data_IF_523040686849
#
_entry.id   IF_523040686849
#
_cell.length_a   1.000
_cell.length_b   1.000
_cell.length_c   1.000
_cell.angle_alpha   90.00
_cell.angle_beta   90.00
_cell.angle_gamma   90.00
#
_symmetry.space_group_name_H-M   'P 1'
#
loop_
_entity.id
_entity.type
_entity.pdbx_description
1 polymer ?
#
# COMPACT_ATOMS: atom_id res chain seq x y z
N UNK A 1 14.42 -12.77 -10.79
CA UNK A 1 13.91 -10.87 -10.00
C UNK A 1 14.11 -11.01 -8.91
N UNK A 2 14.39 -9.99 -8.03
CA UNK A 2 14.65 -9.48 -6.73
C UNK A 2 13.55 -8.91 -5.84
N UNK A 3 13.05 -9.53 -4.89
CA UNK A 3 12.22 -9.01 -4.38
C UNK A 3 12.61 -8.00 -2.94
N UNK A 4 12.04 -7.02 -2.92
CA UNK A 4 13.28 -6.22 -1.42
C UNK A 4 11.77 -5.20 -0.80
N UNK A 5 12.46 -4.72 0.28
CA UNK A 5 12.13 -3.96 1.18
C UNK A 5 10.55 -3.40 1.43
N UNK A 6 10.24 -2.88 0.07
CA UNK A 6 9.55 -2.16 -0.85
C UNK A 6 7.87 -2.78 -0.82
N UNK A 7 8.60 -3.82 -1.57
CA UNK A 7 7.19 -5.29 -2.07
C UNK A 7 6.84 -5.97 -0.38
N UNK A 8 7.77 -6.14 0.09
CA UNK A 8 7.58 -6.56 1.71
C UNK A 8 6.33 -5.60 2.41
N UNK A 9 6.68 -4.39 2.22
CA UNK A 9 6.03 -3.49 2.98
C UNK A 9 4.83 -3.51 2.17
N UNK A 10 4.48 -3.28 0.76
CA UNK A 10 3.26 -3.32 -0.05
C UNK A 10 2.68 -4.05 0.34
N UNK A 11 2.87 -5.75 0.35
CA UNK A 11 2.28 -6.85 0.53
C UNK A 11 2.04 -6.71 1.94
N UNK A 12 2.22 -6.75 2.83
CA UNK A 12 2.62 -6.25 4.37
C UNK A 12 0.90 -5.69 4.70
N UNK A 13 0.97 -4.48 4.31
CA UNK A 13 0.00 -3.51 4.45
C UNK A 13 -1.06 -3.61 3.51
N UNK A 14 -0.88 -4.51 2.42
CA UNK A 14 -1.91 -5.20 1.89
C UNK A 14 -2.80 -6.27 2.50
N UNK A 15 -2.07 -7.37 3.38
CA UNK A 15 -2.85 -8.38 3.76
C UNK A 15 -3.06 -7.62 5.12
N UNK A 16 -2.88 -6.56 6.25
CA UNK A 16 -3.32 -5.65 6.76
C UNK A 16 -4.33 -5.44 6.74
N UNK A 17 -4.77 -4.11 5.61
CA UNK A 17 -5.88 -3.83 5.46
C UNK A 17 -7.33 -4.97 4.87
N UNK A 18 -6.94 -5.92 4.12
CA UNK A 18 -7.82 -7.06 4.09
C UNK A 18 -7.99 -7.32 5.16
N UNK A 19 -6.99 -7.91 5.92
CA UNK A 19 -7.51 -8.64 7.11
C UNK A 19 -8.55 -7.57 8.22
N UNK A 20 -8.45 -6.16 8.34
CA UNK A 20 -9.48 -5.65 8.42
C UNK A 20 -10.35 -5.00 8.28
N UNK A 21 -10.55 -5.68 6.80
CA UNK A 21 -12.48 -5.62 6.50
C UNK A 21 -11.92 -5.11 5.22
N UNK A 22 -10.93 -4.36 4.43
CA UNK A 22 -11.06 -3.78 3.31
C UNK A 22 -11.00 -5.06 2.07
N UNK A 23 -11.85 -4.42 0.64
CA UNK A 23 -11.89 -5.26 -0.66
C UNK A 23 -11.00 -5.85 -0.90
N UNK A 24 -10.32 -6.94 -1.71
CA UNK A 24 -8.74 -7.29 -2.00
C UNK A 24 -8.35 -5.97 -2.90
N UNK A 25 -9.03 -5.70 -3.91
CA UNK A 25 -8.75 -4.23 -4.74
C UNK A 25 -8.14 -2.96 -3.69
N UNK A 26 -9.16 -2.71 -3.03
CA UNK A 26 -9.07 -1.60 -2.15
C UNK A 26 -7.49 -1.70 -0.77
N UNK A 27 -7.26 -2.75 -1.13
CA UNK A 27 -6.01 -3.45 -0.07
C UNK A 27 -4.63 -3.26 -0.96
N UNK A 28 -4.51 -3.73 -1.77
CA UNK A 28 -3.91 -3.77 -2.56
C UNK A 28 -3.48 -2.18 -2.72
N UNK A 29 -4.26 -1.42 -2.92
CA UNK A 29 -4.18 -0.25 -3.35
C UNK A 29 -3.77 0.45 -1.83
N UNK A 30 -4.36 0.30 -0.78
CA UNK A 30 -3.73 0.88 0.14
C UNK A 30 -2.34 0.63 0.49
N UNK A 31 -1.98 -1.04 0.15
CA UNK A 31 -0.69 -1.43 0.24
C UNK A 31 0.57 -0.77 -0.39
N UNK A 32 -0.10 -0.88 -1.76
CA UNK A 32 0.95 0.34 -2.71
C UNK A 32 1.03 1.69 -2.20
N UNK A 33 0.03 2.25 -1.86
CA UNK A 33 -0.18 3.55 -1.06
C UNK A 33 0.80 4.06 0.18
N UNK A 34 0.62 3.22 0.81
CA UNK A 34 1.29 3.22 2.41
C UNK A 34 3.02 2.76 2.08
N UNK A 35 3.13 1.93 0.86
CA UNK A 35 4.86 1.70 0.89
C UNK A 35 5.61 2.46 0.00
N UNK A 36 4.54 3.94 -0.82
CA UNK A 36 5.57 4.97 -1.25
C UNK A 36 5.22 5.71 -0.32
N UNK A 37 4.63 6.20 0.57
CA UNK A 37 4.31 6.65 2.03
C UNK A 37 5.54 6.85 2.72
N UNK A 38 5.91 5.46 2.73
CA UNK A 38 7.09 5.08 3.67
C UNK A 38 8.60 5.85 3.11
N UNK A 39 8.86 4.97 1.64
CA UNK A 39 9.66 5.25 0.97
C UNK A 39 9.49 6.49 1.00
N UNK A 40 8.56 7.54 0.64
CA UNK A 40 8.95 8.79 0.56
C UNK A 40 9.80 9.84 1.86
N UNK A 41 8.81 8.90 3.18
CA UNK A 41 9.37 9.46 4.62
C UNK A 41 10.47 9.29 5.11
N UNK A 42 11.59 8.10 4.80
CA UNK A 42 12.66 7.88 4.58
C UNK A 42 13.64 8.93 4.06
N UNK A 43 13.16 9.41 2.89
CA UNK A 43 14.07 10.44 2.16
C UNK A 43 14.10 11.48 3.01
N UNK A 44 13.52 11.88 3.63
CA UNK A 44 12.48 13.16 3.83
C UNK A 44 11.75 13.63 3.35
N UNK A 45 10.54 14.09 3.88
CA UNK A 45 9.56 14.70 3.24
C UNK A 45 10.55 16.05 2.41
N UNK A 46 10.36 16.16 1.37
CA UNK A 46 10.68 17.81 1.03
C UNK A 46 9.38 18.55 1.05
N UNK A 47 9.75 19.21 2.37
CA UNK A 47 8.33 20.34 2.59
C UNK A 47 8.48 20.98 1.50
N UNK A 48 7.57 21.04 0.43
CA UNK A 48 7.30 21.94 -0.35
C UNK A 48 6.48 23.10 0.99
N UNK A 49 7.64 24.21 0.53
CA UNK A 49 7.00 25.66 1.79
C UNK A 49 5.42 25.57 2.41
N UNK A 50 5.40 24.75 3.46
CA UNK A 50 4.65 25.18 4.66
C UNK A 50 3.35 24.05 5.11
N UNK A 51 3.75 22.94 3.54
CA UNK A 51 2.73 21.32 3.49
C UNK A 51 2.76 20.22 4.95
N UNK A 52 2.39 19.83 5.04
CA UNK A 52 2.40 18.45 5.85
C UNK A 52 2.40 17.54 5.25
N UNK A 53 3.25 16.21 4.40
CA UNK A 53 2.76 15.36 3.95
C UNK A 53 2.02 14.08 4.42
N UNK A 54 1.22 13.29 2.91
CA UNK A 54 0.93 13.60 2.35
C UNK A 54 0.19 14.76 1.90
N UNK A 55 1.02 15.28 0.84
CA UNK A 55 0.09 16.35 0.09
C UNK A 55 -1.20 16.22 -0.09
N UNK A 56 -2.04 17.23 -0.17
CA UNK A 56 -3.54 17.07 -0.71
C UNK A 56 -2.98 16.84 -1.70
N UNK A 57 -3.98 16.08 -2.74
CA UNK A 57 -4.35 16.07 -4.43
C UNK A 57 -4.23 17.15 -4.67
N UNK A 58 -3.62 17.72 -5.76
CA UNK A 58 -4.14 18.16 -7.06
C UNK A 58 -4.70 17.82 -7.99
N UNK A 59 -5.78 17.70 -7.97
CA UNK A 59 -7.03 17.03 -8.69
C UNK A 59 -6.85 17.13 -10.19
N UNK A 60 -6.26 18.42 -10.44
CA UNK A 60 -6.44 18.35 -11.71
C UNK A 60 -5.27 17.77 -12.73
N UNK A 61 -3.98 17.15 -11.58
CA UNK A 61 -3.28 16.45 -12.27
C UNK A 61 -3.26 15.36 -11.58
N UNK A 62 -4.11 15.03 -11.27
CA UNK A 62 -4.40 13.33 -11.09
C UNK A 62 -4.02 12.56 -12.17
N UNK A 63 -3.30 11.63 -12.29
CA UNK A 63 -2.76 10.69 -13.44
C UNK A 63 -3.71 9.29 -13.36
N UNK A 64 -4.53 8.50 -14.34
CA UNK A 64 -5.17 7.63 -14.44
C UNK A 64 -6.69 7.51 -14.45
N UNK A 65 -6.96 8.75 -14.43
CA UNK A 65 -7.90 9.13 -14.62
C UNK A 65 -8.59 9.92 -15.97
N UNK A 66 -9.95 10.05 -16.91
CA UNK A 66 -10.16 10.91 -17.58
C UNK A 66 -10.02 11.71 -17.28
N UNK A 67 -10.50 13.31 -17.72
CA UNK A 67 -10.33 14.75 -17.32
C UNK A 67 -11.92 15.13 -17.04
N UNK A 68 -12.63 14.45 -17.49
CA UNK A 68 -14.19 14.32 -17.40
C UNK A 68 -14.62 13.78 -15.82
N UNK A 69 -13.98 12.57 -15.43
CA UNK A 69 -14.20 12.02 -14.17
C UNK A 69 -13.55 13.07 -12.98
N UNK A 70 -12.58 14.32 -13.42
CA UNK A 70 -12.38 15.10 -11.88
C UNK A 70 -13.04 15.61 -10.68
N UNK A 71 -13.98 16.14 -11.64
CA UNK A 71 -15.44 16.77 -10.93
C UNK A 71 -15.76 15.67 -9.63
N UNK A 72 -16.16 14.72 -10.91
CA UNK A 72 -17.09 13.40 -9.65
C UNK A 72 -15.36 12.70 -8.80
N UNK A 73 -14.46 12.68 -8.64
CA UNK A 73 -13.18 11.98 -8.13
C UNK A 73 -13.06 13.06 -6.69
N UNK A 74 -13.29 14.54 -7.13
CA UNK A 74 -13.07 15.59 -5.70
C UNK A 74 -14.21 15.62 -5.23
N UNK A 75 -15.26 14.91 -5.33
CA UNK A 75 -16.99 14.71 -4.47
C UNK A 75 -16.83 13.41 -3.79
N UNK A 76 -16.33 12.29 -4.90
CA UNK A 76 -16.08 11.33 -4.10
C UNK A 76 -14.80 11.29 -3.33
N UNK A 77 -13.64 12.46 -2.97
CA UNK A 77 -12.69 12.43 -2.68
C UNK A 77 -12.72 12.57 -0.68
N UNK A 78 -12.17 11.58 0.22
CA UNK A 78 -12.44 10.91 1.51
C UNK A 78 -11.00 11.26 1.79
N UNK A 79 -10.87 11.24 3.21
CA UNK A 79 -9.49 11.11 3.95
C UNK A 79 -10.05 9.56 5.03
N UNK A 80 -9.49 8.77 5.16
CA UNK A 80 -9.74 7.33 4.59
C UNK A 80 -9.06 6.96 5.97
N UNK A 81 -9.47 6.58 7.14
CA UNK A 81 -8.54 6.05 8.20
C UNK A 81 -8.64 4.37 8.63
N UNK A 82 -7.20 3.62 8.68
CA UNK A 82 -7.32 2.44 9.07
C UNK A 82 -6.61 2.45 10.02
N UNK A 83 -7.40 2.10 11.35
CA UNK A 83 -6.86 2.88 12.30
C UNK A 83 -6.89 3.77 13.24
N UNK A 84 -4.78 4.45 13.60
CA UNK A 84 -4.39 5.88 13.66
C UNK A 84 -4.26 6.09 12.18
N UNK A 85 -4.09 5.31 11.06
CA UNK A 85 -2.85 5.56 9.82
C UNK A 85 -3.84 6.20 8.79
N UNK A 86 -4.09 7.54 8.60
CA UNK A 86 -4.75 8.59 7.46
C UNK A 86 -4.23 8.13 6.21
N UNK A 87 -5.37 8.37 5.12
CA UNK A 87 -4.69 8.07 3.97
C UNK A 87 -5.40 8.78 3.06
N UNK A 88 -5.39 9.51 1.85
CA UNK A 88 -6.64 9.99 0.74
C UNK A 88 -6.71 9.03 0.51
N UNK A 89 -8.07 9.07 0.01
CA UNK A 89 -8.75 8.42 -1.02
C UNK A 89 -9.62 8.90 -1.69
N UNK A 90 -10.37 8.01 -2.55
CA UNK A 90 -11.56 8.31 -3.56
C UNK A 90 -12.33 7.07 -4.12
N UNK A 91 -13.92 7.21 -4.14
CA UNK A 91 -14.25 6.09 -4.16
C UNK A 91 -14.71 6.08 -5.28
N UNK A 92 -14.53 4.70 -5.94
CA UNK A 92 -14.48 4.17 -7.44
C UNK A 92 -15.26 3.14 -7.38
N UNK A 93 -16.85 3.01 -8.14
CA UNK A 93 -17.19 1.68 -7.93
C UNK A 93 -17.70 1.32 -6.56
N UNK A 94 -18.06 2.32 -6.27
CA UNK A 94 -18.77 2.05 -4.32
C UNK A 94 -17.00 1.33 -3.31
N UNK A 95 -16.04 1.50 -4.11
CA UNK A 95 -14.70 0.50 -3.29
C UNK A 95 -13.74 1.35 -2.78
N UNK A 96 -12.87 2.02 -1.85
CA UNK A 96 -11.97 3.41 -1.55
C UNK A 96 -10.98 2.17 -2.39
N UNK A 97 -10.16 3.45 -3.21
CA UNK A 97 -8.88 3.22 -4.21
C UNK A 97 -7.88 4.61 -3.15
N UNK A 98 -6.87 4.67 -3.15
CA UNK A 98 -5.73 5.14 -2.41
C UNK A 98 -5.15 6.55 -3.24
N UNK A 99 -4.85 7.56 -2.53
CA UNK A 99 -3.73 8.69 -3.16
C UNK A 99 -2.67 9.12 -2.75
N UNK A 100 -1.94 9.16 -3.38
CA UNK A 100 -0.26 9.79 -2.99
C UNK A 100 0.48 10.50 -4.51
N UNK A 101 0.77 11.38 -3.83
CA UNK A 101 1.45 11.80 -5.05
C UNK A 101 1.07 12.61 -6.43
N UNK A 102 -0.39 12.87 -6.19
CA UNK A 102 -1.58 12.63 -7.44
C UNK A 102 -1.47 11.61 -8.36
N UNK A 103 -1.58 10.32 -7.50
CA UNK A 103 -1.58 9.51 -8.36
C UNK A 103 -2.41 8.23 -7.60
N UNK A 104 -3.30 8.05 -8.55
CA UNK A 104 -4.41 6.84 -7.47
C UNK A 104 -3.67 5.90 -7.95
N UNK A 105 -3.62 4.58 -7.03
CA UNK A 105 -3.06 3.57 -6.55
C UNK A 105 -3.66 2.12 -6.91
N UNK A 106 -3.92 1.95 -8.51
CA UNK A 106 -4.84 0.86 -8.68
C UNK A 106 -4.37 -0.19 -8.65
N UNK A 107 -5.23 -1.77 -8.70
CA UNK A 107 -4.58 -3.04 -8.56
C UNK A 107 -3.77 -3.33 -9.23
N UNK A 108 -4.23 -2.60 -10.82
CA UNK A 108 -3.33 -2.83 -11.96
C UNK A 108 -1.48 -2.05 -11.61
N UNK A 109 -1.80 -1.18 -10.99
CA UNK A 109 -0.22 -0.56 -10.34
C UNK A 109 -0.14 -1.57 -9.46
N UNK A 110 -0.40 -1.67 -8.37
CA UNK A 110 0.13 -2.74 -7.41
C UNK A 110 0.63 -4.38 -8.23
N UNK A 111 -0.49 -4.65 -8.81
CA UNK A 111 0.34 -5.77 -9.78
C UNK A 111 1.43 -5.19 -10.80
N UNK A 112 1.42 -4.50 -11.16
CA UNK A 112 2.67 -4.05 -12.03
C UNK A 112 3.91 -3.92 -11.37
N UNK A 113 3.54 -3.22 -10.03
CA UNK A 113 4.86 -2.72 -9.14
C UNK A 113 5.83 -3.77 -8.41
N UNK A 114 3.92 -4.76 -7.93
CA UNK A 114 4.51 -5.51 -6.56
C UNK A 114 4.70 -6.77 -7.04
N UNK A 115 3.23 -7.63 -7.39
CA UNK A 115 3.31 -8.60 -8.22
C UNK A 115 3.89 -9.25 -8.69
N UNK A 116 4.14 -8.56 -10.43
CA UNK A 116 5.62 -8.85 -11.09
C UNK A 116 6.93 -9.11 -10.57
N UNK A 117 7.13 -8.64 -9.43
CA UNK A 117 8.32 -9.05 -8.53
C UNK A 117 8.53 -10.46 -8.46
N UNK A 118 7.48 -11.15 -8.16
CA UNK A 118 7.16 -12.42 -7.13
C UNK A 118 6.85 -13.61 -8.67
N UNK A 119 7.55 -13.03 -9.66
CA UNK A 119 7.44 -13.86 -10.92
C UNK A 119 6.11 -14.88 -11.08
N UNK A 120 5.25 -14.83 -10.68
CA UNK A 120 4.22 -15.76 -10.48
C UNK A 120 3.50 -16.27 -9.24
N UNK A 121 4.17 -16.16 -8.34
CA UNK A 121 4.22 -16.63 -6.77
C UNK A 121 3.69 -15.81 -5.90
N UNK A 122 3.32 -14.70 -6.44
CA UNK A 122 2.78 -13.98 -5.44
C UNK A 122 1.63 -14.19 -4.41
N UNK A 123 0.92 -15.06 -5.01
CA UNK A 123 -0.19 -15.92 -4.04
C UNK A 123 0.18 -16.41 -3.22
N UNK A 124 1.17 -17.21 -3.03
CA UNK A 124 2.59 -18.03 -1.96
C UNK A 124 2.63 -16.86 -1.22
N UNK A 125 3.43 -15.70 -1.25
CA UNK A 125 3.99 -14.81 -0.73
C UNK A 125 2.86 -13.70 -0.01
N UNK A 126 1.30 -13.86 -0.32
CA UNK A 126 0.61 -13.23 0.08
C UNK A 126 -0.13 -13.78 1.09
N UNK A 127 -0.46 -15.53 0.91
CA UNK A 127 -1.07 -15.95 1.67
C UNK A 127 0.14 -16.09 3.22
N UNK A 128 1.26 -16.04 3.34
CA UNK A 128 2.23 -16.02 4.02
C UNK A 128 2.11 -14.83 4.76
N UNK A 129 1.84 -13.38 4.45
CA UNK A 129 1.69 -12.64 4.55
C UNK A 129 0.45 -12.51 5.28
N UNK A 130 -0.58 -12.80 4.95
CA UNK A 130 -2.25 -12.63 5.88
C UNK A 130 -1.86 -13.96 6.58
N UNK A 131 -0.91 -15.04 6.95
CA UNK A 131 -0.56 -15.46 8.09
C UNK A 131 0.14 -15.00 9.32
N UNK A 132 0.85 -13.98 8.61
CA UNK A 132 1.55 -13.24 10.13
C UNK A 132 0.62 -11.77 10.15
N UNK A 133 -0.29 -11.68 9.49
CA UNK A 133 -0.59 -10.32 10.19
C UNK A 133 -1.91 -11.30 10.71
N UNK A 134 -2.40 -11.70 10.53
CA UNK A 134 -3.88 -12.70 11.32
C UNK A 134 -2.87 -13.11 12.83
N UNK A 135 -1.82 -13.70 12.85
CA UNK A 135 -1.49 -13.65 14.01
C UNK A 135 -0.86 -12.82 15.14
N UNK A 136 -1.46 -11.61 14.57
CA UNK A 136 -1.48 -9.91 15.47
C UNK A 136 -2.45 -9.71 15.92
N UNK A 137 -3.13 -9.76 17.02
CA UNK A 137 -4.35 -8.55 17.47
C UNK A 137 -4.69 -7.38 17.25
N UNK A 138 -5.81 -7.09 16.89
CA UNK A 138 -6.43 -5.99 16.00
C UNK A 138 -6.06 -5.09 16.67
N UNK A 139 -5.57 -4.82 17.50
CA UNK A 139 -4.81 -3.24 18.40
C UNK A 139 -3.97 -3.15 17.93
N UNK A 140 -2.86 -4.17 17.59
CA UNK A 140 -1.51 -4.15 16.99
C UNK A 140 -1.93 -3.84 15.21
N UNK A 141 -2.62 -4.44 14.34
CA UNK A 141 -3.24 -4.15 13.27
C UNK A 141 -3.85 -2.43 13.10
N UNK A 142 -4.52 -2.08 14.21
CA UNK A 142 -5.01 -0.90 14.35
C UNK A 142 -3.82 -0.17 14.05
N UNK A 143 -2.45 0.25 15.17
CA UNK A 143 -1.45 1.00 15.36
C UNK A 143 -0.61 1.19 13.94
N UNK A 144 -0.69 2.10 13.33
CA UNK A 144 0.84 2.30 12.01
C UNK A 144 2.03 2.05 12.86
N UNK A 145 2.70 2.71 14.04
CA UNK A 145 3.50 2.46 14.93
C UNK A 145 3.52 1.33 15.24
N UNK A 146 2.81 0.67 15.81
CA UNK A 146 2.73 -0.97 16.35
C UNK A 146 3.26 -2.20 14.98
N UNK A 147 2.22 -2.02 13.85
CA UNK A 147 2.16 -2.69 12.66
C UNK A 147 4.08 -2.44 12.40
N UNK A 148 4.33 -1.19 12.36
CA UNK A 148 5.69 -1.05 11.55
C UNK A 148 6.84 -1.54 12.86
N UNK A 149 6.52 -1.10 13.71
CA UNK A 149 7.63 -2.06 14.73
C UNK A 149 7.79 -3.55 14.84
N UNK A 150 6.11 -4.05 14.89
CA UNK A 150 6.34 -5.37 15.02
C UNK A 150 5.95 -6.62 14.07
N UNK A 151 5.30 -6.08 12.96
CA UNK A 151 5.18 -6.54 12.10
C UNK A 151 5.92 -6.75 10.81
N UNK A 152 6.10 -5.54 10.51
CA UNK A 152 7.06 -5.27 9.04
C UNK A 152 8.60 -5.04 9.55
N UNK A 153 8.66 -4.36 10.31
CA UNK A 153 10.51 -3.75 10.46
C UNK A 153 11.17 -5.36 11.03
N UNK A 154 10.75 -6.01 12.13
CA UNK A 154 11.62 -7.29 12.43
C UNK A 154 11.68 -8.13 11.20
N UNK A 155 10.89 -8.15 10.05
CA UNK A 155 10.64 -9.30 9.28
C UNK A 155 10.70 -9.21 7.60
N UNK A 156 11.28 -7.13 7.70
CA UNK A 156 11.13 -6.95 6.22
C UNK A 156 12.57 -7.38 5.20
N UNK A 157 13.74 -8.10 6.16
CA UNK A 157 14.76 -8.24 5.46
C UNK A 157 14.45 -9.74 5.44
N UNK A 158 14.34 -10.57 6.03
CA UNK A 158 14.18 -11.98 6.01
C UNK A 158 12.78 -12.42 5.23
N UNK A 159 11.84 -11.50 5.12
CA UNK A 159 10.76 -11.79 4.01
C UNK A 159 11.22 -11.54 2.43
N UNK A 160 12.39 -10.55 2.41
CA UNK A 160 12.63 -9.84 0.98
C UNK A 160 13.39 -10.63 0.64
N UNK A 161 14.76 -11.41 1.29
CA UNK A 161 15.59 -12.74 1.14
C UNK A 161 15.09 -13.67 0.77
N UNK A 162 13.85 -14.63 1.56
CA UNK A 162 13.05 -16.03 1.19
C UNK A 162 11.56 -15.76 -0.35
N UNK A 163 11.58 -14.34 -0.11
CA UNK A 163 11.03 -14.36 -1.87
C UNK A 163 11.56 -13.78 -2.50
N UNK A 164 12.66 -13.15 -2.36
CA UNK A 164 13.43 -13.91 -3.55
C UNK A 164 13.99 -14.72 -3.69
N UNK A 165 13.93 -15.78 -2.48
CA UNK A 165 14.75 -17.63 -3.15
C UNK A 165 13.70 -17.83 -3.91
N UNK A 166 12.03 -17.76 -3.51
CA UNK A 166 11.26 -18.44 -4.29
C UNK A 166 11.03 -18.43 -5.62
N UNK A 167 11.32 -17.02 -5.75
CA UNK A 167 11.68 -16.50 -7.38
C UNK A 167 12.77 -17.47 -7.78
N UNK A 168 13.46 -17.64 -7.23
CA UNK A 168 14.94 -17.71 -8.05
C UNK A 168 14.60 -19.26 -8.10
N UNK A 169 14.83 -20.32 -7.44
CA UNK A 169 14.78 -21.72 -7.22
C UNK A 169 13.92 -22.39 -8.28
N UNK A 170 13.18 -21.65 -8.71
CA UNK A 170 12.72 -22.58 -10.12
C UNK A 170 13.02 -21.84 -11.59
N UNK A 171 14.76 -21.57 -11.66
CA UNK A 171 14.89 -21.58 -12.73
C UNK A 171 16.29 -22.80 -13.63
#
# INVERSE_FOLDING_TARGET
MKVGRFQVMATLQAARAYVLGLPLDSAKSFGLNRAIFYAAAKRGFKTVKGEEFPLKPSFEQIKGIPREKIKEIQEKFKIFSLGDEQAYSVEIDGRPFFIIGNEIQTPEAFKRQIESRFGGKFDKAFQEALEIVKSYDKGVLLSQRYFYETVYKPRRDLLAQKWSEMVSNEG
#
